data_IF_706000180746
#
_entry.id   IF_706000180746
#
_cell.length_a   1.000
_cell.length_b   1.000
_cell.length_c   1.000
_cell.angle_alpha   90.00
_cell.angle_beta   90.00
_cell.angle_gamma   90.00
#
_symmetry.space_group_name_H-M   'P 1'
#
loop_
_entity.id
_entity.type
_entity.pdbx_description
1 polymer ?
#
# COMPACT_ATOMS: atom_id res chain seq x y z
N UNK A 1 37.09 -17.20 -20.79
CA UNK A 1 36.18 -17.81 -19.51
C UNK A 1 35.27 -16.49 -19.18
N UNK A 2 34.24 -16.66 -19.59
CA UNK A 2 33.40 -15.77 -19.65
C UNK A 2 33.30 -14.50 -18.66
N UNK A 3 33.07 -13.36 -18.75
CA UNK A 3 32.91 -12.02 -17.82
C UNK A 3 31.84 -12.41 -17.05
N UNK A 4 31.92 -12.83 -15.82
CA UNK A 4 30.85 -13.09 -15.24
C UNK A 4 30.57 -11.56 -14.57
N UNK A 5 29.22 -11.63 -14.14
CA UNK A 5 28.81 -9.94 -14.00
C UNK A 5 28.58 -10.01 -12.21
N UNK A 6 29.08 -8.30 -11.85
CA UNK A 6 28.89 -8.25 -10.75
C UNK A 6 27.70 -7.99 -10.32
N UNK A 7 27.34 -8.47 -9.09
CA UNK A 7 26.31 -8.21 -8.20
C UNK A 7 26.50 -6.77 -7.21
N UNK A 8 25.77 -5.64 -7.69
CA UNK A 8 25.72 -4.42 -6.89
C UNK A 8 24.24 -4.64 -6.00
N UNK A 9 24.70 -4.17 -4.38
CA UNK A 9 23.92 -4.24 -3.32
C UNK A 9 23.98 -2.60 -2.83
N UNK A 10 22.45 -2.20 -3.22
CA UNK A 10 22.83 -0.55 -2.80
C UNK A 10 21.12 -0.65 -1.77
N UNK A 11 21.50 0.42 -1.51
CA UNK A 11 20.56 0.72 -0.26
C UNK A 11 20.47 2.11 0.28
N UNK A 12 19.22 3.45 0.16
CA UNK A 12 19.08 4.68 0.67
C UNK A 12 19.80 4.90 2.00
N UNK A 13 20.68 5.76 2.06
CA UNK A 13 21.11 6.32 3.22
C UNK A 13 19.79 6.69 4.42
N UNK A 14 19.03 7.67 3.60
CA UNK A 14 17.44 7.39 4.52
C UNK A 14 17.17 6.27 5.61
N UNK A 15 17.13 5.06 4.72
CA UNK A 15 16.76 4.03 5.47
C UNK A 15 17.67 3.67 6.90
N UNK A 16 18.75 3.90 6.57
CA UNK A 16 20.03 3.43 8.01
C UNK A 16 19.66 4.45 9.12
N UNK A 17 18.48 5.58 9.14
CA UNK A 17 18.83 6.38 10.30
C UNK A 17 17.70 6.06 11.33
N UNK A 18 16.67 4.64 10.66
CA UNK A 18 15.65 3.58 11.32
C UNK A 18 16.21 2.07 11.71
N UNK A 19 17.40 2.22 11.39
CA UNK A 19 18.28 0.48 11.73
C UNK A 19 19.24 0.59 11.89
N UNK A 20 20.31 -0.40 12.75
CA UNK A 20 21.61 -0.77 13.39
C UNK A 20 22.33 -1.35 11.68
N UNK A 21 23.95 -0.87 11.68
CA UNK A 21 24.66 -1.71 10.55
C UNK A 21 24.65 -2.60 10.40
N UNK A 22 24.07 -3.88 11.50
CA UNK A 22 24.10 -5.09 11.73
C UNK A 22 22.84 -5.73 10.57
N UNK A 23 22.17 -4.87 10.16
CA UNK A 23 21.09 -5.27 9.42
C UNK A 23 20.63 -4.52 7.85
N UNK A 24 22.05 -4.16 7.64
CA UNK A 24 21.84 -3.43 6.06
C UNK A 24 22.04 -4.96 5.01
N UNK A 25 22.10 -5.51 5.43
CA UNK A 25 21.76 -6.90 4.48
C UNK A 25 20.07 -7.30 3.87
N UNK A 26 19.26 -6.52 4.85
CA UNK A 26 17.59 -6.85 4.92
C UNK A 26 17.52 -5.70 4.45
N UNK A 27 17.94 -4.65 3.75
CA UNK A 27 17.38 -3.62 3.02
C UNK A 27 18.22 -3.33 1.65
N UNK A 28 19.11 -4.07 1.59
CA UNK A 28 19.62 -3.71 0.31
C UNK A 28 18.89 -4.34 -1.20
N UNK A 29 18.31 -3.48 -2.17
CA UNK A 29 18.28 -3.73 -3.42
C UNK A 29 19.38 -4.05 -4.01
N UNK A 30 19.21 -4.68 -5.04
CA UNK A 30 20.30 -5.38 -5.94
C UNK A 30 20.19 -5.23 -7.35
N UNK A 31 21.35 -4.83 -8.36
CA UNK A 31 21.13 -4.79 -9.55
C UNK A 31 22.70 -5.17 -10.15
N UNK A 32 22.43 -5.97 -11.92
CA UNK A 32 23.63 -6.39 -12.03
C UNK A 32 24.28 -5.55 -12.95
N UNK A 33 25.55 -5.62 -12.76
CA UNK A 33 26.75 -4.60 -13.54
C UNK A 33 27.61 -5.61 -14.01
N UNK A 34 28.72 -4.79 -15.29
CA UNK A 34 29.57 -5.90 -16.62
C UNK A 34 30.44 -6.36 -15.18
N UNK A 35 31.43 -7.45 -15.48
CA UNK A 35 32.37 -7.76 -15.44
C UNK A 35 33.62 -6.53 -14.37
N UNK A 36 33.49 -5.25 -15.01
CA UNK A 36 34.33 -4.07 -14.61
C UNK A 36 33.47 -3.22 -14.38
N UNK A 37 32.65 -3.24 -13.33
CA UNK A 37 31.86 -1.71 -13.10
C UNK A 37 32.01 -0.66 -13.06
N UNK A 38 31.66 0.36 -13.47
CA UNK A 38 31.71 1.84 -13.56
C UNK A 38 30.57 2.30 -12.85
N UNK A 39 31.03 3.91 -12.35
CA UNK A 39 30.03 4.51 -11.81
C UNK A 39 29.14 4.91 -13.10
N UNK A 40 29.45 5.34 -14.06
CA UNK A 40 28.46 5.41 -15.27
C UNK A 40 27.72 4.55 -15.91
N UNK A 41 27.87 3.07 -15.49
CA UNK A 41 27.24 2.19 -15.91
C UNK A 41 26.65 2.14 -14.52
N UNK A 42 26.58 2.30 -13.83
CA UNK A 42 25.72 2.06 -12.38
C UNK A 42 24.71 3.01 -12.26
N UNK A 43 25.25 4.27 -12.88
CA UNK A 43 23.77 5.46 -12.73
C UNK A 43 23.23 5.22 -14.11
N UNK A 44 23.62 4.67 -14.72
CA UNK A 44 22.78 4.57 -16.55
C UNK A 44 21.78 3.41 -16.38
N UNK A 45 22.07 2.17 -15.19
CA UNK A 45 21.29 1.34 -14.50
C UNK A 45 20.84 1.29 -13.26
N UNK A 46 20.81 2.46 -12.68
CA UNK A 46 20.15 3.03 -11.92
C UNK A 46 18.59 3.07 -11.92
N UNK A 47 17.65 1.85 -10.83
CA UNK A 47 16.46 2.09 -11.33
C UNK A 47 15.78 3.26 -11.03
N UNK A 48 15.87 4.16 -10.60
CA UNK A 48 15.28 5.44 -10.27
C UNK A 48 15.85 6.77 -10.90
N UNK A 49 14.74 7.47 -10.84
CA UNK A 49 14.95 8.48 -11.85
C UNK A 49 15.59 9.99 -10.75
N UNK A 50 16.01 11.10 -10.75
CA UNK A 50 16.91 11.81 -10.33
C UNK A 50 17.89 12.06 -10.01
N UNK A 51 18.38 13.08 -8.99
CA UNK A 51 19.97 13.00 -8.94
C UNK A 51 20.60 12.50 -7.65
N UNK A 52 21.31 11.73 -7.87
CA UNK A 52 22.10 10.41 -6.67
C UNK A 52 23.20 10.82 -6.72
N UNK A 53 23.26 10.37 -5.38
CA UNK A 53 25.42 10.03 -4.96
C UNK A 53 25.39 8.79 -4.81
N UNK A 54 26.61 8.09 -4.91
CA UNK A 54 26.92 6.70 -4.72
C UNK A 54 28.33 6.66 -3.82
N UNK A 55 28.03 5.90 -2.78
CA UNK A 55 29.34 5.33 -2.27
C UNK A 55 29.81 4.32 -2.33
N UNK A 56 30.58 3.82 -2.17
CA UNK A 56 31.22 2.46 -2.20
C UNK A 56 31.88 1.48 -1.02
N UNK A 57 31.30 0.54 -0.33
CA UNK A 57 31.94 -0.02 0.38
C UNK A 57 33.60 -0.18 -0.02
N UNK A 58 34.22 -0.19 0.60
CA UNK A 58 35.95 -0.94 0.77
C UNK A 58 36.22 -1.11 2.00
N UNK A 59 36.74 -2.30 1.96
CA UNK A 59 37.28 -3.19 3.01
C UNK A 59 38.89 -2.18 2.97
N UNK A 60 39.05 -1.98 4.38
CA UNK A 60 40.48 -1.51 5.23
C UNK A 60 41.22 -2.45 5.81
N UNK A 61 41.95 -2.15 6.11
CA UNK A 61 43.01 -3.29 7.64
C UNK A 61 41.86 -3.40 8.88
N UNK A 62 41.30 -2.90 9.11
CA UNK A 62 40.19 -2.54 10.63
C UNK A 62 38.67 -2.83 10.21
N UNK A 63 38.38 -2.92 9.01
CA UNK A 63 36.78 -3.03 8.69
C UNK A 63 36.66 -2.78 7.65
N UNK A 64 36.09 -1.84 7.45
CA UNK A 64 35.46 -0.48 5.80
C UNK A 64 35.16 0.64 6.08
N UNK A 65 35.13 1.11 5.28
CA UNK A 65 34.53 2.60 5.11
C UNK A 65 33.64 2.68 3.54
N UNK A 66 33.29 3.74 3.67
CA UNK A 66 32.40 4.32 2.76
C UNK A 66 33.23 5.45 1.50
N UNK A 67 33.72 4.93 0.77
CA UNK A 67 34.28 5.95 0.03
C UNK A 67 33.26 6.85 -1.38
N UNK A 68 33.49 7.92 -1.36
CA UNK A 68 32.25 8.57 -2.40
C UNK A 68 33.01 8.09 -4.03
N UNK A 69 32.13 7.90 -4.82
CA UNK A 69 31.92 7.82 -6.05
C UNK A 69 32.40 9.34 -7.00
N UNK A 70 33.02 9.65 -7.39
CA UNK A 70 33.01 10.98 -7.90
C UNK A 70 33.75 10.79 -9.57
N UNK A 71 34.47 9.41 -10.43
CA UNK A 71 35.17 9.22 -11.42
C UNK A 71 34.37 8.27 -12.10
N UNK A 72 33.59 8.83 -12.82
CA UNK A 72 32.46 8.37 -13.95
C UNK A 72 33.03 6.48 -14.78
N UNK A 73 34.34 6.86 -15.16
CA UNK A 73 35.16 5.75 -15.77
C UNK A 73 35.93 4.65 -15.30
N UNK A 74 35.87 5.61 -13.90
CA UNK A 74 36.99 4.52 -13.04
C UNK A 74 36.36 3.38 -12.55
N UNK A 75 36.80 2.57 -12.79
CA UNK A 75 36.89 0.95 -12.43
C UNK A 75 36.35 0.67 -10.87
N UNK A 76 35.20 0.01 -10.10
CA UNK A 76 35.18 0.02 -9.11
C UNK A 76 35.61 -1.14 -8.70
N UNK A 77 36.43 -1.02 -7.18
CA UNK A 77 36.80 -2.85 -6.95
C UNK A 77 35.63 -3.44 -6.55
N UNK A 78 35.91 -4.59 -6.66
CA UNK A 78 34.59 -5.91 -6.41
C UNK A 78 35.35 -7.03 -5.59
N UNK A 79 34.44 -7.04 -4.06
CA UNK A 79 34.90 -8.18 -3.63
C UNK A 79 35.23 -9.35 -4.35
N UNK A 80 35.57 -10.18 -3.29
CA UNK A 80 36.33 -11.56 -3.73
C UNK A 80 35.36 -12.65 -4.08
N UNK A 81 33.83 -12.20 -3.65
CA UNK A 81 32.74 -12.80 -3.97
C UNK A 81 31.80 -12.38 -4.93
N UNK A 82 32.75 -11.69 -5.66
CA UNK A 82 31.60 -11.12 -7.11
C UNK A 82 30.88 -10.08 -6.95
N UNK A 83 31.01 -9.52 -5.85
CA UNK A 83 29.50 -8.28 -5.09
C UNK A 83 30.50 -6.98 -4.87
N UNK A 84 29.43 -6.21 -5.05
CA UNK A 84 29.64 -4.80 -4.08
C UNK A 84 28.75 -4.08 -3.50
N UNK A 85 29.17 -3.34 -2.22
CA UNK A 85 28.10 -2.63 -1.75
C UNK A 85 28.02 -1.07 -1.81
N UNK A 86 26.96 -0.19 -1.95
CA UNK A 86 26.81 0.72 -2.64
C UNK A 86 25.82 1.67 -1.61
N UNK A 87 26.08 2.64 -0.92
CA UNK A 87 25.16 3.57 0.10
C UNK A 87 24.58 4.64 -1.47
N UNK A 88 23.41 5.11 -1.17
CA UNK A 88 23.03 6.16 -2.26
C UNK A 88 21.99 6.88 -1.78
N UNK A 89 22.46 8.20 -1.70
CA UNK A 89 21.80 9.54 -1.23
C UNK A 89 21.33 10.29 -2.70
N UNK A 90 19.94 10.50 -2.67
CA UNK A 90 19.19 11.56 -2.90
C UNK A 90 19.57 13.19 -3.21
N UNK A 91 20.30 13.49 -4.15
CA UNK A 91 20.53 14.66 -4.10
C UNK A 91 19.27 15.62 -4.52
N UNK A 92 18.30 15.25 -5.43
CA UNK A 92 17.37 15.98 -6.22
C UNK A 92 16.31 15.06 -6.47
N UNK A 93 14.73 14.79 -6.02
CA UNK A 93 14.46 14.18 -7.19
C UNK A 93 13.65 15.18 -8.48
N UNK A 94 13.79 14.11 -9.95
CA UNK A 94 13.59 14.24 -11.08
C UNK A 94 13.31 15.74 -11.73
N UNK A 95 13.60 16.76 -11.55
CA UNK A 95 13.11 18.39 -12.50
C UNK A 95 12.59 17.89 -13.38
N UNK A 96 11.24 18.41 -13.27
CA UNK A 96 10.70 19.07 -14.55
C UNK A 96 11.50 20.34 -15.12
N UNK A 97 12.66 20.01 -16.63
CA UNK A 97 13.39 21.06 -16.95
C UNK A 97 13.34 22.12 -16.86
N UNK A 98 14.40 23.03 -16.61
CA UNK A 98 15.40 23.80 -17.18
C UNK A 98 16.42 24.19 -16.61
N UNK A 99 18.03 24.16 -17.52
CA UNK A 99 19.03 24.79 -17.66
C UNK A 99 19.41 26.21 -16.15
N UNK A 100 20.56 25.70 -15.60
CA UNK A 100 21.39 26.05 -14.58
C UNK A 100 22.07 27.56 -15.02
N UNK A 101 22.70 28.82 -14.18
CA UNK A 101 23.30 28.24 -12.38
C UNK A 101 22.61 28.99 -11.46
N UNK A 102 23.62 29.07 -10.35
CA UNK A 102 24.09 30.02 -9.27
C UNK A 102 23.29 30.11 -8.09
N UNK A 103 24.12 29.92 -6.62
CA UNK A 103 23.72 29.52 -5.74
C UNK A 103 23.56 31.26 -5.14
N UNK A 104 22.18 31.83 -4.48
CA UNK A 104 22.01 32.53 -3.14
C UNK A 104 21.08 32.51 -2.46
N UNK A 105 21.18 32.26 -1.05
CA UNK A 105 20.33 32.21 -0.31
C UNK A 105 19.54 33.46 0.03
N UNK A 106 18.45 33.56 0.33
CA UNK A 106 17.12 34.00 0.78
C UNK A 106 15.85 33.59 0.54
N UNK A 107 14.96 33.90 1.38
CA UNK A 107 13.74 33.64 1.58
C UNK A 107 12.51 32.75 1.23
N UNK A 108 11.91 32.10 1.93
CA UNK A 108 10.69 30.97 1.38
C UNK A 108 9.44 32.17 1.24
N UNK A 109 9.08 32.99 -0.28
CA UNK A 109 7.48 32.28 0.19
C UNK A 109 6.88 32.06 -1.57
N UNK A 110 6.59 30.73 -1.48
CA UNK A 110 5.88 30.23 -2.67
C UNK A 110 4.29 30.07 -3.00
N UNK A 111 3.97 30.81 -3.67
CA UNK A 111 2.63 31.13 -4.46
C UNK A 111 1.25 29.98 -3.83
N UNK A 112 1.73 28.93 -3.75
CA UNK A 112 0.93 27.86 -3.24
C UNK A 112 0.45 28.15 -1.80
N UNK A 113 1.20 28.18 -0.98
CA UNK A 113 0.83 28.36 0.49
C UNK A 113 -0.41 29.52 0.68
N UNK A 114 -0.50 30.50 -0.18
CA UNK A 114 -1.40 31.78 -0.23
C UNK A 114 -2.32 30.39 -0.74
N UNK A 115 -2.28 29.45 -1.61
CA UNK A 115 -3.68 28.92 -2.05
C UNK A 115 -3.96 28.24 -0.84
N UNK A 116 -3.59 27.56 -0.33
CA UNK A 116 -3.71 26.68 1.06
C UNK A 116 -4.51 27.21 1.87
N UNK A 117 -3.64 28.76 2.11
CA UNK A 117 -4.61 29.48 3.52
C UNK A 117 -5.78 30.02 2.52
N UNK A 118 -5.89 30.49 1.77
CA UNK A 118 -7.06 31.18 1.08
C UNK A 118 -8.28 29.76 0.98
N UNK A 119 -8.09 28.72 1.04
CA UNK A 119 -9.18 27.52 0.77
C UNK A 119 -9.34 27.62 2.53
N UNK A 120 -8.66 27.36 3.36
CA UNK A 120 -9.30 27.37 5.05
C UNK A 120 -9.74 29.14 5.32
N UNK A 121 -9.32 30.12 5.22
CA UNK A 121 -9.95 30.57 4.95
C UNK A 121 -11.47 30.96 4.61
N UNK A 122 -11.60 30.60 3.50
CA UNK A 122 -12.85 30.60 2.55
C UNK A 122 -14.05 29.60 3.67
N UNK A 123 -13.38 28.52 3.69
CA UNK A 123 -14.52 27.93 4.75
C UNK A 123 -14.99 28.20 5.96
N UNK A 124 -14.45 29.64 6.54
CA UNK A 124 -14.82 30.25 7.97
C UNK A 124 -15.72 31.64 7.66
N UNK A 125 -16.42 32.03 6.26
CA UNK A 125 -16.99 32.91 6.17
C UNK A 125 -18.46 33.44 6.07
N UNK A 126 -19.50 33.46 6.71
CA UNK A 126 -21.23 33.81 5.70
C UNK A 126 -20.93 34.56 4.37
N UNK A 127 -21.76 34.20 3.51
CA UNK A 127 -22.14 34.43 2.77
C UNK A 127 -21.88 35.76 2.16
N UNK A 128 -21.83 36.08 1.03
CA UNK A 128 -22.10 37.10 -0.24
C UNK A 128 -20.91 37.34 -1.32
N UNK A 129 -21.66 37.04 -2.36
CA UNK A 129 -21.37 37.70 -3.70
C UNK A 129 -19.52 36.91 -4.07
N UNK A 130 -19.41 36.40 -5.18
CA UNK A 130 -20.20 36.52 -7.04
C UNK A 130 -18.64 36.15 -7.87
N UNK A 131 -19.34 35.45 -8.83
CA UNK A 131 -18.61 35.52 -10.20
C UNK A 131 -17.12 35.02 -10.26
N UNK A 132 -16.55 33.92 -11.47
CA UNK A 132 -17.22 33.46 -12.67
C UNK A 132 -16.26 32.10 -12.23
N UNK A 133 -16.37 30.88 -13.46
CA UNK A 133 -15.56 29.98 -13.39
C UNK A 133 -14.80 29.86 -14.96
N UNK A 134 -13.89 29.68 -14.85
CA UNK A 134 -13.35 28.97 -16.50
C UNK A 134 -13.47 28.00 -16.94
N UNK A 135 -13.92 26.85 -18.19
CA UNK A 135 -13.97 25.95 -18.84
C UNK A 135 -12.54 25.41 -19.31
N UNK A 136 -12.64 24.17 -19.82
CA UNK A 136 -11.47 23.10 -19.98
C UNK A 136 -10.69 23.45 -21.12
N UNK A 137 -9.15 23.35 -21.47
CA UNK A 137 -8.27 22.71 -22.59
C UNK A 137 -8.19 21.62 -22.45
N UNK A 138 -8.42 20.65 -23.17
CA UNK A 138 -8.02 19.45 -23.26
C UNK A 138 -6.51 19.34 -23.54
N UNK A 139 -5.59 18.32 -23.32
CA UNK A 139 -4.06 17.84 -24.00
C UNK A 139 -4.57 16.37 -23.11
N UNK A 140 -4.08 15.65 -24.18
CA UNK A 140 -3.61 14.37 -24.34
C UNK A 140 -2.59 14.59 -23.54
N UNK A 141 -2.04 13.69 -22.34
CA UNK A 141 -0.49 13.05 -21.87
C UNK A 141 -0.58 12.03 -21.50
N UNK A 142 0.79 10.85 -21.94
CA UNK A 142 0.83 10.09 -22.08
C UNK A 142 1.49 9.08 -21.14
N UNK A 143 0.92 7.76 -21.37
CA UNK A 143 0.39 6.88 -20.27
C UNK A 143 1.97 5.99 -19.69
N UNK A 144 2.96 6.51 -20.64
CA UNK A 144 3.98 5.65 -20.45
C UNK A 144 4.83 5.78 -19.21
N UNK A 145 5.19 7.31 -18.64
CA UNK A 145 5.90 7.81 -17.84
C UNK A 145 5.47 7.31 -15.93
N UNK A 146 3.98 7.03 -15.78
CA UNK A 146 3.65 6.81 -14.21
C UNK A 146 3.62 5.17 -14.05
N UNK A 147 4.18 4.59 -14.81
CA UNK A 147 4.62 2.76 -14.59
C UNK A 147 5.71 2.67 -14.01
N UNK A 148 6.99 3.39 -13.94
CA UNK A 148 8.19 3.39 -13.33
C UNK A 148 8.60 3.40 -12.10
N UNK A 149 8.14 4.70 -11.46
CA UNK A 149 7.82 4.96 -9.74
C UNK A 149 7.37 3.99 -8.79
N UNK A 150 6.51 3.11 -9.32
CA UNK A 150 5.45 2.26 -8.70
C UNK A 150 6.39 0.88 -8.29
N UNK A 151 7.71 0.18 -9.04
CA UNK A 151 8.16 -0.79 -8.69
C UNK A 151 9.31 -0.36 -7.61
N UNK A 152 9.38 0.59 -7.06
CA UNK A 152 10.39 0.39 -6.43
C UNK A 152 9.75 1.08 -4.67
N UNK A 153 8.74 0.93 -4.48
CA UNK A 153 7.98 1.44 -3.04
C UNK A 153 8.14 -0.08 -2.74
N UNK A 154 7.69 -0.76 -3.08
CA UNK A 154 7.15 -2.42 -3.00
C UNK A 154 8.54 -3.54 -2.64
N UNK A 155 9.72 -3.15 -3.37
CA UNK A 155 10.76 -4.21 -3.06
C UNK A 155 11.60 -3.67 -1.47
N UNK A 156 11.68 -2.58 -0.95
CA UNK A 156 12.28 -2.50 0.20
C UNK A 156 11.81 -2.53 1.67
N UNK A 157 10.42 -3.11 1.89
CA UNK A 157 10.02 -3.48 3.14
C UNK A 157 9.71 -4.46 3.83
N UNK A 158 10.34 -5.70 2.92
CA UNK A 158 10.20 -7.08 3.32
C UNK A 158 11.64 -8.07 3.15
N UNK A 159 12.42 -7.87 3.93
CA UNK A 159 13.44 -9.01 3.85
C UNK A 159 14.17 -9.56 4.96
N UNK A 160 14.00 -11.17 5.69
CA UNK A 160 14.19 -11.60 6.40
C UNK A 160 13.56 -12.89 6.45
N UNK A 161 12.81 -13.48 5.70
CA UNK A 161 11.55 -14.78 5.80
C UNK A 161 11.60 -15.16 4.52
N UNK A 162 11.89 -16.75 4.02
CA UNK A 162 11.33 -17.00 2.82
C UNK A 162 10.52 -17.06 2.36
N UNK A 163 9.69 -16.05 2.56
CA UNK A 163 7.85 -15.70 1.67
C UNK A 163 8.62 -14.76 0.95
N UNK A 164 9.81 -13.82 1.72
CA UNK A 164 10.12 -12.74 0.81
C UNK A 164 10.83 -12.66 -0.30
N UNK A 165 11.42 -14.06 -0.30
CA UNK A 165 11.98 -14.50 -1.95
C UNK A 165 10.71 -15.11 -2.92
N UNK A 166 9.63 -15.78 -2.07
CA UNK A 166 8.85 -16.30 -2.95
C UNK A 166 8.07 -14.69 -3.24
N UNK A 167 7.72 -13.63 -2.60
CA UNK A 167 6.90 -12.45 -2.99
C UNK A 167 7.85 -11.73 -3.59
N UNK A 168 9.10 -11.90 -3.86
CA UNK A 168 9.92 -11.14 -5.32
C UNK A 168 10.23 -12.15 -6.83
N UNK A 169 10.23 -13.66 -6.39
CA UNK A 169 10.08 -14.43 -7.97
C UNK A 169 9.00 -14.36 -8.28
N UNK A 170 7.71 -13.90 -7.68
CA UNK A 170 6.55 -14.07 -7.93
C UNK A 170 6.08 -13.04 -8.66
N UNK A 171 6.26 -12.40 -8.46
CA UNK A 171 6.17 -10.46 -8.76
C UNK A 171 7.27 -10.21 -10.13
N UNK A 172 8.27 -10.87 -10.08
CA UNK A 172 9.16 -10.68 -11.34
C UNK A 172 8.97 -11.46 -12.50
N UNK A 173 8.53 -12.59 -12.59
CA UNK A 173 7.67 -13.19 -13.14
C UNK A 173 6.62 -12.52 -14.15
N UNK A 174 5.34 -12.27 -13.25
CA UNK A 174 4.70 -11.67 -13.69
C UNK A 174 4.75 -9.83 -13.88
N UNK A 175 5.42 -9.37 -13.71
CA UNK A 175 6.43 -7.90 -14.88
C UNK A 175 6.73 -7.95 -15.56
N UNK A 176 7.47 -9.08 -16.23
CA UNK A 176 7.96 -9.83 -17.41
C UNK A 176 6.62 -9.45 -18.10
N UNK A 177 5.46 -10.29 -17.77
CA UNK A 177 4.27 -10.79 -18.68
C UNK A 177 3.72 -9.13 -18.67
N UNK A 178 3.74 -8.43 -17.92
CA UNK A 178 2.95 -6.89 -18.27
C UNK A 178 3.72 -5.72 -19.22
N UNK A 179 5.03 -6.27 -19.04
CA UNK A 179 6.02 -5.85 -19.89
C UNK A 179 5.77 -6.11 -21.07
N UNK A 180 5.28 -7.15 -21.38
CA UNK A 180 5.18 -8.40 -22.98
C UNK A 180 3.78 -7.49 -23.54
N UNK A 181 2.83 -7.33 -22.53
CA UNK A 181 0.95 -7.09 -22.79
C UNK A 181 0.57 -5.66 -23.21
N UNK A 182 1.90 -4.95 -22.79
CA UNK A 182 1.86 -3.29 -23.59
C UNK A 182 2.13 -3.25 -24.33
N UNK A 183 3.00 -3.68 -25.19
CA UNK A 183 3.08 -4.36 -27.14
C UNK A 183 2.00 -4.59 -27.99
N UNK A 184 0.69 -5.39 -27.10
CA UNK A 184 -0.32 -6.20 -28.19
C UNK A 184 -1.44 -5.93 -27.46
N UNK A 185 -2.33 -5.14 -28.26
CA UNK A 185 -3.82 -4.84 -28.20
C UNK A 185 -4.49 -6.23 -27.74
N UNK A 186 -5.02 -6.50 -26.71
CA UNK A 186 -5.93 -7.71 -26.87
C UNK A 186 -7.13 -7.73 -25.46
N UNK A 187 -7.97 -8.62 -26.02
CA UNK A 187 -9.36 -8.22 -25.54
C UNK A 187 -9.60 -8.34 -24.15
N UNK A 188 -10.75 -7.42 -23.95
CA UNK A 188 -11.01 -7.16 -22.45
C UNK A 188 -11.77 -8.05 -21.32
N UNK A 189 -11.16 -9.17 -21.03
CA UNK A 189 -11.11 -10.56 -19.86
C UNK A 189 -10.38 -10.68 -19.54
N UNK A 190 -9.47 -10.71 -19.68
CA UNK A 190 -7.82 -11.41 -18.93
C UNK A 190 -6.65 -10.13 -19.08
N UNK A 191 -6.96 -8.67 -18.87
CA UNK A 191 -6.32 -7.97 -18.93
C UNK A 191 -5.15 -8.32 -17.90
N UNK A 192 -3.50 -8.24 -17.71
CA UNK A 192 -2.26 -8.52 -16.86
C UNK A 192 -2.66 -7.22 -15.98
N UNK A 193 -1.96 -7.39 -14.35
CA UNK A 193 -2.39 -6.37 -13.47
C UNK A 193 -1.13 -5.49 -13.87
N UNK A 194 -1.95 -4.16 -13.69
CA UNK A 194 -1.18 -3.09 -14.13
C UNK A 194 -0.23 -2.86 -12.38
N UNK A 195 0.86 -1.97 -13.06
CA UNK A 195 1.51 -1.51 -11.66
C UNK A 195 1.04 -0.89 -10.64
N UNK A 196 -0.16 -0.27 -10.73
CA UNK A 196 -0.61 0.25 -9.66
C UNK A 196 -1.49 -0.68 -8.72
N UNK A 197 -2.13 -1.75 -9.56
CA UNK A 197 -2.64 -2.66 -8.87
C UNK A 197 -1.73 -3.40 -8.05
N UNK A 198 -0.58 -3.77 -8.78
CA UNK A 198 0.25 -4.92 -7.70
C UNK A 198 0.98 -4.04 -6.82
N UNK A 199 1.51 -2.36 -6.62
CA UNK A 199 1.72 -1.21 -5.34
C UNK A 199 0.47 -1.46 -4.11
N UNK A 200 -0.72 -1.12 -5.03
CA UNK A 200 -2.02 -1.59 -3.90
C UNK A 200 -1.98 -2.46 -3.21
N UNK A 201 -1.85 -4.00 -3.88
CA UNK A 201 -2.09 -5.19 -3.44
C UNK A 201 -0.42 -5.55 -2.58
N UNK A 202 0.35 -5.22 -2.51
CA UNK A 202 1.48 -5.58 -1.72
C UNK A 202 1.65 -4.12 -0.56
N UNK A 203 0.78 -2.83 -0.77
CA UNK A 203 0.84 -2.03 0.23
C UNK A 203 -0.27 -2.59 1.36
N UNK A 204 -1.15 -3.43 1.09
CA UNK A 204 -2.38 -4.19 1.61
C UNK A 204 -1.45 -5.39 2.07
N UNK A 205 -0.59 -6.46 2.01
CA UNK A 205 0.58 -7.33 2.62
C UNK A 205 0.53 -6.46 3.43
N UNK A 206 1.91 -5.77 3.29
CA UNK A 206 2.62 -4.62 4.47
C UNK A 206 1.60 -4.35 5.71
N UNK A 207 0.51 -3.70 5.47
CA UNK A 207 -0.53 -3.61 6.15
C UNK A 207 -1.12 -5.43 7.04
N UNK A 208 -1.84 -5.53 6.51
CA UNK A 208 -2.17 -7.17 7.06
C UNK A 208 -0.80 -7.46 7.93
N UNK A 209 0.76 -7.54 7.60
CA UNK A 209 1.40 -8.03 8.38
C UNK A 209 1.68 -6.98 9.19
N UNK A 210 1.33 -5.70 9.55
CA UNK A 210 2.11 -4.65 10.53
C UNK A 210 1.16 -4.81 11.73
N UNK A 211 1.54 -5.30 13.23
CA UNK A 211 0.96 -5.59 13.92
C UNK A 211 0.83 -4.44 14.53
N UNK A 212 -0.29 -4.22 15.29
CA UNK A 212 -0.84 -3.19 16.19
C UNK A 212 0.00 -3.08 16.99
N UNK A 213 0.14 -1.22 17.73
CA UNK A 213 0.84 -1.35 18.53
C UNK A 213 0.57 0.04 19.07
N UNK A 214 0.50 0.24 20.60
CA UNK A 214 0.03 1.23 21.60
C UNK A 214 0.98 2.48 21.10
N UNK A 215 2.30 2.31 21.45
CA UNK A 215 3.44 3.28 21.07
C UNK A 215 3.53 3.96 19.74
N UNK A 216 2.77 3.25 18.54
CA UNK A 216 2.42 3.89 17.06
C UNK A 216 1.52 5.21 16.99
N UNK A 217 1.99 6.15 16.41
CA UNK A 217 1.10 7.36 16.98
C UNK A 217 -0.24 6.77 15.49
N UNK A 218 0.49 6.74 14.15
CA UNK A 218 -1.04 6.08 13.63
C UNK A 218 -1.62 5.30 13.99
N UNK A 219 -1.36 4.17 14.59
CA UNK A 219 -1.93 2.91 14.51
C UNK A 219 -3.36 3.45 16.03
N UNK A 220 -2.96 4.59 16.69
CA UNK A 220 -3.68 5.14 17.79
C UNK A 220 -4.84 6.22 17.09
N UNK A 221 -4.37 7.01 16.08
CA UNK A 221 -4.99 7.88 15.23
C UNK A 221 -6.40 7.04 14.59
N UNK A 222 -5.83 6.01 14.14
CA UNK A 222 -6.74 4.90 13.38
C UNK A 222 -8.06 4.68 14.18
N UNK A 223 -7.60 4.44 15.67
CA UNK A 223 -8.50 4.00 16.40
C UNK A 223 -9.56 5.04 17.55
N UNK A 224 -8.38 6.41 17.12
CA UNK A 224 -9.33 7.62 17.94
C UNK A 224 -10.77 7.75 16.43
N UNK A 225 -10.44 7.71 15.19
CA UNK A 225 -11.13 7.90 13.92
C UNK A 225 -12.46 7.16 14.45
N UNK A 226 -11.90 5.68 14.79
CA UNK A 226 -13.22 4.80 14.89
C UNK A 226 -14.20 4.88 15.47
N UNK A 227 -13.29 5.49 17.31
CA UNK A 227 -14.11 5.89 18.18
C UNK A 227 -14.88 7.11 17.68
N UNK A 228 -14.22 8.48 17.18
CA UNK A 228 -15.22 9.49 16.50
C UNK A 228 -16.50 9.07 16.00
N UNK A 229 -16.26 7.98 15.11
CA UNK A 229 -17.11 7.48 14.19
C UNK A 229 -18.21 6.87 15.08
N UNK A 230 -18.36 5.91 15.47
CA UNK A 230 -18.94 5.04 16.43
C UNK A 230 -19.43 5.45 17.59
N UNK A 231 -18.87 6.64 18.86
CA UNK A 231 -19.33 7.18 19.55
C UNK A 231 -19.05 8.97 20.17
N UNK A 232 -20.27 9.30 18.92
CA UNK A 232 -20.33 10.90 18.92
C UNK A 232 -20.28 11.70 20.37
N UNK A 233 -19.72 12.50 20.21
CA UNK A 233 -19.77 13.21 21.56
C UNK A 233 -18.65 13.00 22.99
N UNK A 234 -17.65 11.27 23.19
CA UNK A 234 -17.30 11.13 23.92
C UNK A 234 -15.67 11.28 23.56
N UNK A 235 -15.11 12.26 24.35
CA UNK A 235 -14.04 11.74 24.26
C UNK A 235 -13.04 10.48 24.12
N UNK A 236 -12.29 10.59 23.38
CA UNK A 236 -10.72 9.38 22.84
C UNK A 236 -10.17 9.10 24.13
N UNK A 237 -10.75 7.43 24.33
CA UNK A 237 -9.60 7.07 25.49
C UNK A 237 -9.46 5.46 24.87
N UNK A 238 -8.12 4.93 24.60
CA UNK A 238 -7.55 4.26 23.80
C UNK A 238 -8.43 2.81 24.38
N UNK A 239 -8.31 2.85 25.79
CA UNK A 239 -8.73 1.46 26.93
C UNK A 239 -10.10 1.55 27.68
N UNK A 240 -10.97 1.22 27.46
CA UNK A 240 -12.46 1.86 27.76
C UNK A 240 -13.74 0.80 27.73
N UNK A 241 -14.86 0.03 28.55
CA UNK A 241 -15.38 -0.87 28.56
C UNK A 241 -16.59 0.16 27.41
N UNK A 242 -16.63 1.30 26.73
CA UNK A 242 -17.61 1.70 25.97
C UNK A 242 -16.89 0.97 24.29
N UNK A 243 -15.85 0.65 24.08
CA UNK A 243 -15.45 -0.59 23.03
C UNK A 243 -16.38 -2.13 23.05
N UNK A 244 -16.94 -2.31 24.07
CA UNK A 244 -17.52 -3.40 24.23
C UNK A 244 -18.39 -3.34 23.58
N UNK A 245 -18.98 -2.13 23.26
CA UNK A 245 -20.21 -1.73 22.02
C UNK A 245 -19.88 -1.91 20.55
N UNK A 246 -18.62 -2.22 20.07
CA UNK A 246 -18.01 -2.69 18.93
C UNK A 246 -17.63 -4.38 19.30
N UNK A 247 -17.78 -4.88 20.27
CA UNK A 247 -17.70 -6.63 20.41
C UNK A 247 -16.27 -7.03 21.13
N UNK A 248 -15.75 -5.84 21.56
CA UNK A 248 -14.00 -5.63 22.17
C UNK A 248 -13.80 -6.26 23.55
N UNK A 249 -14.15 -7.31 23.84
CA UNK A 249 -14.51 -8.29 25.29
C UNK A 249 -13.32 -7.72 26.58
N UNK A 250 -12.87 -7.12 26.43
CA UNK A 250 -12.04 -6.33 27.24
C UNK A 250 -11.48 -4.82 27.70
N UNK A 251 -12.08 -4.36 26.66
CA UNK A 251 -12.12 -2.86 26.38
C UNK A 251 -10.98 -2.79 25.63
N UNK A 252 -10.23 -3.63 25.20
CA UNK A 252 -8.39 -3.18 24.50
C UNK A 252 -9.07 -3.39 23.09
N UNK A 253 -9.15 -2.78 22.23
CA UNK A 253 -8.59 -2.69 20.74
C UNK A 253 -7.36 -3.08 20.30
N UNK A 254 -6.48 -2.49 21.33
CA UNK A 254 -5.05 -3.04 20.53
C UNK A 254 -4.65 -4.35 20.91
N UNK A 255 -4.96 -5.06 21.86
CA UNK A 255 -4.72 -6.16 22.29
C UNK A 255 -5.84 -7.14 21.80
N UNK A 256 -7.10 -7.16 21.55
CA UNK A 256 -8.12 -8.00 20.75
C UNK A 256 -7.59 -7.90 18.78
N UNK A 257 -7.51 -6.85 19.06
CA UNK A 257 -7.29 -6.74 17.18
C UNK A 257 -5.56 -6.81 17.21
N UNK A 258 -5.22 -7.97 16.66
CA UNK A 258 -4.22 -7.84 16.64
C UNK A 258 -2.99 -7.24 15.40
N UNK A 259 -3.55 -6.95 14.23
CA UNK A 259 -3.29 -6.27 13.14
C UNK A 259 -3.85 -5.29 12.59
N UNK A 260 -2.84 -4.10 11.71
CA UNK A 260 -3.40 -2.98 11.16
C UNK A 260 -4.43 -3.03 10.19
N UNK A 261 -4.67 -4.07 9.44
CA UNK A 261 -5.69 -3.99 8.24
C UNK A 261 -7.04 -3.75 8.64
N UNK A 262 -7.74 -5.25 9.91
CA UNK A 262 -9.06 -4.77 10.20
C UNK A 262 -9.26 -3.53 10.69
N UNK A 263 -8.37 -2.92 11.42
CA UNK A 263 -8.15 -1.63 11.98
C UNK A 263 -9.06 -0.31 11.00
N UNK A 264 -7.91 -0.52 9.67
CA UNK A 264 -8.20 0.41 8.38
C UNK A 264 -9.63 0.02 8.14
N UNK A 265 -9.88 -1.17 7.87
CA UNK A 265 -11.63 -0.89 7.41
C UNK A 265 -12.36 -1.20 7.93
N UNK A 266 -12.75 -1.12 8.82
CA UNK A 266 -13.37 -0.82 10.12
C UNK A 266 -13.44 0.87 10.06
N UNK A 267 -12.54 1.27 10.24
CA UNK A 267 -12.48 2.98 10.37
C UNK A 267 -12.87 3.43 8.55
N UNK A 268 -13.11 2.85 7.93
CA UNK A 268 -12.92 3.08 6.46
C UNK A 268 -14.91 2.53 6.59
N UNK A 269 -14.87 1.54 7.35
CA UNK A 269 -16.64 0.95 6.96
C UNK A 269 -16.95 2.34 7.95
N UNK A 270 -16.93 2.76 8.51
CA UNK A 270 -17.82 3.56 9.34
C UNK A 270 -17.48 5.55 9.43
N UNK A 271 -16.51 5.78 8.22
CA UNK A 271 -16.42 6.74 7.74
C UNK A 271 -16.48 7.22 6.78
N UNK A 272 -16.84 6.35 5.98
CA UNK A 272 -17.20 6.63 4.26
C UNK A 272 -18.36 5.63 3.93
N UNK A 273 -18.92 4.37 4.73
CA UNK A 273 -20.05 3.91 4.29
C UNK A 273 -21.33 3.67 6.05
N UNK A 274 -21.13 4.73 6.47
CA UNK A 274 -21.65 5.22 7.42
C UNK A 274 -23.10 4.95 7.78
N UNK A 275 -23.96 4.74 6.46
CA UNK A 275 -25.48 5.10 6.38
C UNK A 275 -25.72 3.50 6.65
N UNK A 276 -24.21 2.58 6.28
CA UNK A 276 -24.43 1.16 6.45
C UNK A 276 -24.04 0.80 7.74
N UNK A 277 -22.79 0.89 8.32
CA UNK A 277 -22.25 0.27 9.12
C UNK A 277 -23.44 1.03 10.48
N UNK A 278 -23.43 1.91 10.95
CA UNK A 278 -24.16 2.25 11.81
C UNK A 278 -25.35 1.18 11.77
N UNK A 279 -26.87 1.35 11.41
CA UNK A 279 -27.65 0.63 11.51
C UNK A 279 -27.08 -0.88 12.17
N UNK A 280 -26.27 -1.27 11.43
CA UNK A 280 -25.75 -3.04 11.68
C UNK A 280 -24.77 -2.97 13.42
N UNK A 281 -24.32 -1.87 13.47
CA UNK A 281 -23.92 -1.72 14.75
C UNK A 281 -24.42 -1.45 15.79
N UNK A 282 -26.01 -0.67 15.41
CA UNK A 282 -26.69 -0.38 16.75
C UNK A 282 -27.78 -1.69 16.75
N UNK A 283 -27.75 -2.51 15.72
CA UNK A 283 -28.70 -4.01 15.64
C UNK A 283 -27.82 -4.70 17.09
N UNK A 284 -26.98 -4.69 17.56
CA UNK A 284 -26.03 -5.34 18.47
C UNK A 284 -26.34 -5.30 19.46
N UNK A 285 -27.63 -4.93 20.33
CA UNK A 285 -28.42 -5.17 20.62
C UNK A 285 -28.92 -6.49 21.56
N UNK A 286 -29.58 -6.75 20.78
CA UNK A 286 -30.66 -7.87 20.67
C UNK A 286 -29.77 -9.85 20.87
N UNK A 287 -30.65 -10.45 21.18
CA UNK A 287 -29.75 -12.15 21.58
C UNK A 287 -29.31 -12.67 20.22
N UNK A 288 -29.23 -11.82 19.34
CA UNK A 288 -28.90 -11.93 17.69
C UNK A 288 -27.34 -11.14 17.73
N UNK A 289 -26.98 -10.59 18.89
CA UNK A 289 -25.99 -10.16 18.82
C UNK A 289 -24.73 -10.61 18.50
N UNK A 290 -23.49 -10.17 17.36
CA UNK A 290 -22.03 -10.67 17.33
C UNK A 290 -21.30 -9.89 17.25
N UNK A 291 -20.30 -10.14 18.23
CA UNK A 291 -18.64 -9.54 18.36
C UNK A 291 -18.44 -8.39 17.21
N UNK A 292 -18.88 -7.27 16.71
CA UNK A 292 -19.25 -6.43 15.69
C UNK A 292 -17.55 -6.79 15.24
N UNK A 293 -16.65 -5.75 16.00
CA UNK A 293 -15.23 -5.88 15.81
C UNK A 293 -14.27 -6.98 15.19
N UNK A 294 -14.65 -8.22 16.08
CA UNK A 294 -14.09 -9.27 15.73
C UNK A 294 -14.50 -10.41 14.66
N UNK A 295 -15.59 -10.06 14.23
CA UNK A 295 -16.23 -10.75 13.17
C UNK A 295 -15.53 -9.71 11.71
N UNK A 296 -15.54 -8.33 11.96
CA UNK A 296 -15.12 -7.63 11.31
C UNK A 296 -13.50 -7.95 10.48
N UNK A 297 -12.50 -8.05 11.89
CA UNK A 297 -11.45 -9.16 11.43
C UNK A 297 -11.26 -9.86 11.08
N UNK A 298 -12.00 -10.76 11.11
CA UNK A 298 -11.90 -12.16 10.21
C UNK A 298 -12.74 -12.00 8.84
N UNK A 299 -13.76 -10.65 8.44
CA UNK A 299 -13.88 -11.20 7.34
C UNK A 299 -12.35 -10.68 6.52
N UNK A 300 -12.18 -9.58 7.46
CA UNK A 300 -11.05 -8.83 6.38
C UNK A 300 -9.66 -10.00 6.38
N UNK A 301 -9.38 -10.97 7.29
CA UNK A 301 -8.50 -12.06 7.03
C UNK A 301 -9.23 -13.02 5.95
N UNK A 302 -10.24 -13.31 5.79
CA UNK A 302 -11.00 -13.99 4.69
C UNK A 302 -10.97 -13.40 3.48
N UNK A 303 -10.74 -12.40 3.07
CA UNK A 303 -10.75 -11.47 1.88
C UNK A 303 -9.30 -11.26 1.76
N UNK A 304 -8.13 -11.30 2.93
CA UNK A 304 -7.08 -11.11 2.66
C UNK A 304 -6.76 -12.98 1.78
N UNK A 305 -7.32 -13.68 2.47
CA UNK A 305 -6.94 -15.18 1.68
C UNK A 305 -7.44 -15.19 0.35
N UNK A 306 -8.44 -14.86 0.28
CA UNK A 306 -9.05 -14.65 -1.13
C UNK A 306 -7.94 -14.18 -2.44
N UNK A 307 -8.02 -12.68 -1.75
CA UNK A 307 -6.68 -12.17 -2.55
C UNK A 307 -5.40 -12.58 -2.62
N UNK A 308 -5.42 -14.05 -1.40
CA UNK A 308 -3.47 -14.43 -1.44
C UNK A 308 -2.95 -13.24 -0.67
N UNK A 309 -3.08 -11.94 -0.16
CA UNK A 309 -2.39 -11.14 0.63
C UNK A 309 -1.63 -12.02 1.52
N UNK A 310 -2.18 -13.50 2.48
CA UNK A 310 -0.70 -13.70 3.91
C UNK A 310 0.88 -14.33 2.81
N UNK A 311 0.87 -14.48 2.29
CA UNK A 311 2.14 -15.08 1.40
C UNK A 311 2.30 -13.99 -0.19
N UNK A 312 1.54 -13.31 -0.05
CA UNK A 312 1.60 -12.42 -1.59
C UNK A 312 1.63 -13.09 -2.84
N UNK A 313 0.77 -14.54 -2.59
CA UNK A 313 1.12 -15.20 -4.03
C UNK A 313 -0.10 -14.49 -4.62
N UNK A 314 -0.60 -13.63 -4.87
CA UNK A 314 -1.28 -12.98 -5.54
C UNK A 314 -0.59 -12.04 -6.58
N UNK A 315 0.66 -11.61 -6.09
CA UNK A 315 1.30 -10.72 -7.10
C UNK A 315 2.22 -11.75 -8.22
N UNK A 316 1.54 -13.29 -8.06
CA UNK A 316 2.10 -14.34 -9.21
C UNK A 316 1.24 -14.85 -9.90
N UNK A 317 -0.27 -14.55 -9.69
CA UNK A 317 -1.42 -15.40 -10.59
C UNK A 317 -2.17 -14.66 -11.47
N UNK A 318 -2.71 -15.27 -12.32
CA UNK A 318 -3.85 -14.39 -13.26
C UNK A 318 -5.42 -14.48 -12.26
N UNK A 319 -5.51 -13.21 -12.73
CA UNK A 319 -7.06 -12.68 -12.06
C UNK A 319 -8.02 -12.38 -12.92
N UNK A 320 -9.34 -12.06 -13.09
CA UNK A 320 -10.03 -11.52 -13.97
C UNK A 320 -10.37 -10.43 -12.96
N UNK A 321 -10.27 -9.76 -12.15
CA UNK A 321 -10.31 -8.55 -11.08
C UNK A 321 -9.03 -7.35 -11.08
N UNK A 322 -8.75 -7.72 -11.61
CA UNK A 322 -6.73 -6.93 -11.46
C UNK A 322 -7.23 -5.58 -11.41
N UNK A 323 -7.84 -5.19 -12.48
CA UNK A 323 -7.78 -3.95 -12.82
C UNK A 323 -8.95 -2.84 -11.67
N UNK A 324 -9.58 -4.01 -10.56
CA UNK A 324 -10.43 -3.16 -9.67
C UNK A 324 -9.86 -2.75 -8.41
N UNK A 325 -8.06 -3.36 -8.44
CA UNK A 325 -7.44 -3.07 -7.51
C UNK A 325 -6.28 -1.49 -7.96
N UNK A 326 -6.59 -1.25 -9.27
CA UNK A 326 -5.99 -0.18 -9.18
C UNK A 326 -6.17 1.04 -8.29
N UNK A 327 -8.01 1.53 -8.10
CA UNK A 327 -8.65 2.25 -6.60
C UNK A 327 -7.92 1.75 -5.88
N UNK A 328 -7.17 2.32 -4.69
CA UNK A 328 -6.69 2.20 -3.46
C UNK A 328 -7.76 1.94 -2.75
N UNK A 329 -9.13 2.58 -2.86
CA UNK A 329 -10.36 1.80 -2.23
C UNK A 329 -11.19 0.68 -2.27
N UNK A 330 -10.21 -0.18 -3.64
CA UNK A 330 -11.33 -1.04 -3.79
C UNK A 330 -11.14 -2.04 -2.36
N UNK A 331 -10.31 -2.20 -2.01
CA UNK A 331 -10.32 -3.40 -0.68
C UNK A 331 -10.81 -3.30 0.32
N UNK A 332 -11.39 -2.02 0.20
CA UNK A 332 -11.63 -1.53 1.79
C UNK A 332 -13.42 -1.26 0.97
N UNK A 333 -14.16 -1.17 0.05
CA UNK A 333 -15.24 -1.16 -0.40
C UNK A 333 -15.74 -3.05 -0.61
N UNK A 334 -14.71 -3.88 -1.31
CA UNK A 334 -15.02 -5.16 -0.97
C UNK A 334 -15.12 -5.51 0.54
N UNK A 335 -14.80 -5.00 1.15
CA UNK A 335 -14.59 -5.04 3.01
C UNK A 335 -16.19 -4.80 3.76
N UNK A 336 -16.85 -3.70 3.00
CA UNK A 336 -18.32 -3.01 3.41
C UNK A 336 -19.00 -4.08 2.69
N UNK A 337 -19.01 -4.36 1.52
CA UNK A 337 -19.77 -5.01 0.57
C UNK A 337 -19.68 -6.81 1.32
N UNK A 338 -19.10 -7.35 1.91
CA UNK A 338 -18.38 -8.70 2.76
C UNK A 338 -19.18 -8.95 4.08
N UNK A 339 -18.94 -7.01 4.59
CA UNK A 339 -19.48 -6.95 6.16
C UNK A 339 -20.86 -7.08 5.89
N UNK A 340 -21.62 -6.41 4.73
CA UNK A 340 -23.13 -6.29 4.66
C UNK A 340 -23.51 -7.74 4.63
N UNK A 341 -22.98 -8.62 3.54
CA UNK A 341 -23.39 -9.82 3.00
C UNK A 341 -23.53 -10.99 4.55
N UNK A 342 -22.67 -10.78 5.34
CA UNK A 342 -22.41 -11.27 6.69
C UNK A 342 -23.42 -10.94 7.19
N UNK A 343 -23.86 -9.43 7.82
CA UNK A 343 -24.62 -9.03 8.81
C UNK A 343 -26.12 -9.50 7.90
N UNK A 344 -26.58 -9.70 6.64
CA UNK A 344 -27.39 -9.98 6.11
C UNK A 344 -28.19 -11.65 6.50
N UNK A 345 -26.83 -12.50 5.95
CA UNK A 345 -26.89 -13.83 5.75
C UNK A 345 -26.79 -14.21 7.76
N UNK A 346 -26.56 -13.59 8.79
CA UNK A 346 -26.46 -13.42 10.35
C UNK A 346 -27.95 -13.09 10.36
N UNK A 347 -28.93 -12.22 10.03
CA UNK A 347 -30.15 -11.64 10.45
C UNK A 347 -31.03 -12.60 9.76
N UNK A 348 -30.69 -13.51 8.98
CA UNK A 348 -31.58 -14.09 8.13
C UNK A 348 -31.84 -15.83 8.57
N UNK A 349 -30.70 -15.63 9.78
CA UNK A 349 -31.12 -17.31 10.09
C UNK A 349 -29.99 -17.43 11.44
N UNK A 350 -29.94 -16.15 12.26
CA UNK A 350 -30.27 -16.14 13.62
C UNK A 350 -30.72 -17.23 14.42
N UNK A 351 -31.94 -17.57 14.00
CA UNK A 351 -32.98 -18.79 14.78
C UNK A 351 -32.37 -20.04 14.68
N UNK A 352 -31.45 -20.29 13.39
CA UNK A 352 -31.20 -21.47 12.88
C UNK A 352 -29.57 -21.92 13.16
N UNK A 353 -28.70 -21.10 13.09
CA UNK A 353 -27.28 -21.45 13.47
C UNK A 353 -26.47 -20.19 14.72
N UNK A 354 -26.10 -20.11 15.09
CA UNK A 354 -25.23 -19.01 15.78
C UNK A 354 -23.85 -19.22 15.70
N UNK A 355 -23.26 -20.39 14.86
CA UNK A 355 -21.91 -20.41 14.43
C UNK A 355 -21.56 -19.19 13.41
N UNK A 356 -20.38 -18.87 13.92
CA UNK A 356 -19.97 -17.24 12.92
C UNK A 356 -19.35 -17.94 11.72
N UNK A 357 -18.69 -19.05 11.96
CA UNK A 357 -18.27 -19.63 10.78
C UNK A 357 -18.81 -20.58 9.40
N UNK A 358 -20.24 -20.61 9.58
CA UNK A 358 -21.46 -20.71 8.82
C UNK A 358 -21.58 -19.20 7.79
N UNK A 359 -22.10 -18.46 8.44
CA UNK A 359 -21.47 -16.96 7.81
C UNK A 359 -20.88 -16.77 7.09
N UNK A 360 -19.20 -16.84 8.09
CA UNK A 360 -18.42 -16.48 6.99
C UNK A 360 -17.58 -16.81 6.17
N UNK A 361 -18.38 -18.82 5.90
CA UNK A 361 -18.03 -19.56 4.65
C UNK A 361 -18.86 -18.63 3.54
N UNK A 362 -20.23 -18.52 3.78
CA UNK A 362 -21.25 -17.65 2.79
C UNK A 362 -20.35 -16.90 1.95
N UNK A 363 -19.83 -14.97 3.44
CA UNK A 363 -19.04 -14.16 2.76
C UNK A 363 -18.31 -14.71 1.83
N UNK A 364 -17.23 -15.70 2.31
CA UNK A 364 -16.16 -16.17 1.41
C UNK A 364 -17.17 -16.68 -0.23
N UNK A 365 -17.76 -17.54 -0.16
CA UNK A 365 -18.67 -18.06 -1.28
C UNK A 365 -18.87 -16.98 -2.33
N UNK A 366 -19.29 -16.08 -1.65
CA UNK A 366 -20.38 -14.65 -2.00
C UNK A 366 -19.07 -13.95 -2.90
N UNK A 367 -17.75 -13.48 -2.22
CA UNK A 367 -16.96 -12.84 -2.34
C UNK A 367 -16.38 -13.13 -3.73
N UNK A 368 -16.12 -15.27 -3.39
CA UNK A 368 -15.02 -15.36 -4.77
C UNK A 368 -16.23 -15.03 -6.07
N UNK A 369 -17.58 -15.86 -5.66
CA UNK A 369 -18.25 -15.76 -6.62
C UNK A 369 -18.26 -14.13 -7.46
N UNK A 370 -18.27 -13.42 -6.67
CA UNK A 370 -18.25 -11.27 -6.95
C UNK A 370 -17.19 -11.01 -7.35
N UNK A 371 -15.56 -11.60 -7.26
CA UNK A 371 -14.74 -11.19 -7.94
C UNK A 371 -14.38 -12.53 -9.23
N UNK A 372 -15.07 -13.44 -8.98
CA UNK A 372 -15.26 -13.94 -10.36
C UNK A 372 -15.49 -13.71 -11.55
N UNK A 373 -16.56 -12.65 -11.21
CA UNK A 373 -17.21 -11.94 -12.06
C UNK A 373 -16.64 -10.68 -12.91
N UNK A 374 -15.35 -10.66 -12.46
CA UNK A 374 -14.21 -9.86 -13.26
C UNK A 374 -14.43 -8.23 -12.61
N UNK A 375 -15.14 -7.30 -11.96
CA UNK A 375 -15.16 -6.16 -11.38
C UNK A 375 -14.21 -5.50 -12.33
N UNK A 376 -14.12 -4.43 -12.64
CA UNK A 376 -12.99 -3.32 -13.28
C UNK A 376 -12.39 -2.26 -12.51
N UNK A 377 -13.85 -2.23 -11.70
CA UNK A 377 -13.59 -0.97 -10.95
C UNK A 377 -14.68 -1.52 -9.50
N UNK A 378 -14.41 0.06 -8.56
CA UNK A 378 -15.65 -0.17 -7.21
C UNK A 378 -17.08 0.11 -7.99
N UNK A 379 -17.51 0.72 -8.83
CA UNK A 379 -18.65 0.60 -9.61
C UNK A 379 -19.63 -0.63 -9.63
N UNK A 380 -18.51 -0.91 -10.55
CA UNK A 380 -18.99 -2.06 -11.23
C UNK A 380 -18.89 -3.76 -10.17
N UNK A 381 -17.77 -3.57 -9.19
CA UNK A 381 -18.02 -3.94 -8.32
C UNK A 381 -19.14 -4.49 -7.68
N UNK A 382 -19.81 -2.57 -7.03
CA UNK A 382 -20.78 -2.99 -6.13
C UNK A 382 -21.85 -3.00 -7.29
N UNK A 383 -22.19 -2.91 -8.22
CA UNK A 383 -23.24 -3.32 -9.01
C UNK A 383 -23.39 -5.07 -9.37
N UNK A 384 -22.47 -5.53 -9.91
CA UNK A 384 -21.75 -6.94 -9.00
C UNK A 384 -22.65 -7.64 -7.92
N UNK A 385 -22.38 -6.78 -6.83
CA UNK A 385 -22.81 -7.47 -5.77
C UNK A 385 -24.42 -7.72 -5.13
N UNK A 386 -25.02 -5.92 -6.06
CA UNK A 386 -26.26 -5.74 -5.80
C UNK A 386 -27.07 -6.92 -6.92
N UNK A 387 -26.15 -7.15 -7.78
CA UNK A 387 -26.95 -8.70 -8.57
C UNK A 387 -26.81 -10.22 -8.64
N UNK A 388 -26.32 -10.09 -7.21
CA UNK A 388 -25.63 -11.13 -6.61
C UNK A 388 -26.56 -11.33 -5.06
N UNK A 389 -27.10 -10.20 -4.50
CA UNK A 389 -27.99 -10.41 -3.53
C UNK A 389 -29.40 -10.13 -3.64
N UNK A 390 -29.83 -10.13 -5.00
CA UNK A 390 -31.07 -10.21 -5.36
C UNK A 390 -31.56 -9.26 -4.32
N UNK A 391 -31.76 -8.02 -4.65
CA UNK A 391 -32.59 -6.96 -4.56
C UNK A 391 -34.36 -7.43 -4.77
#
# INVERSE_FOLDING_TARGET
MGDCGVLCRYFFQQMLLEADDSRLEEFASSLLLSSHPTLAELRRKFPFEGSYHFRLQVDTSNGYCWRDLMDENRVLPVSSNGEIHVKVLQLSPADEGDSTPAIHEDHVDVPEDRHFRAFFHWQNKPQSEGYPMPQPQQTQQDVGSVLFGVKKALASKMKGSAMAQTLQKHSAQMWEKVTAAAGVGGAAGNAPPTATALAQLAKLIGVMKAPLHPGNHEHVEFLQRLWTSCFDSKPFVVTSPEWNRLGFRHGDPMREMQFLLPLQCLVYFHEVRRTVALPILNDQSGPEAFSYALVGSQIAYVLADILQLKDGSCLGSERPFWRLFEDPVAFFELFCIAFRAFASSWKLNSTNSYDVNVHLNYVGDFTQELLRRGPEDVNSLVEHAYQLQNW
#
